data_IF_701404992629
#
_entry.id   IF_701404992629
#
_cell.length_a   1.000
_cell.length_b   1.000
_cell.length_c   1.000
_cell.angle_alpha   90.00
_cell.angle_beta   90.00
_cell.angle_gamma   90.00
#
_symmetry.space_group_name_H-M   'P 1'
#
loop_
_entity.id
_entity.type
_entity.pdbx_description
1 polymer ?
#
# COMPACT_ATOMS: atom_id res chain seq x y z
N UNK A 1 16.47 -3.17 -0.98
CA UNK A 1 15.59 -2.90 -2.06
C UNK A 1 14.96 -4.25 -2.81
N UNK A 2 13.61 -4.56 -2.47
CA UNK A 2 13.22 -5.59 -2.99
C UNK A 2 12.68 -5.41 -4.60
N UNK A 3 12.57 -6.13 -5.83
CA UNK A 3 11.95 -6.19 -6.64
C UNK A 3 11.32 -6.85 -7.00
N UNK A 4 10.07 -6.96 -7.19
CA UNK A 4 8.80 -7.47 -7.12
C UNK A 4 8.34 -7.80 -9.21
N UNK A 5 7.61 -9.06 -9.60
CA UNK A 5 7.15 -8.75 -10.73
C UNK A 5 6.39 -7.60 -11.40
N UNK A 6 6.17 -7.35 -12.42
CA UNK A 6 5.47 -6.21 -13.19
C UNK A 6 6.17 -4.92 -13.17
N UNK A 7 7.40 -4.69 -12.46
CA UNK A 7 8.60 -3.91 -12.46
C UNK A 7 8.39 -3.02 -11.01
N UNK A 8 7.62 -3.61 -10.06
CA UNK A 8 7.51 -3.14 -8.67
C UNK A 8 8.90 -3.15 -7.98
N UNK A 9 9.29 -1.48 -7.27
CA UNK A 9 10.06 -1.42 -6.10
C UNK A 9 9.31 -0.77 -5.34
N UNK A 10 10.15 -1.79 -3.95
CA UNK A 10 9.76 -1.20 -2.82
C UNK A 10 11.00 -0.52 -1.83
N UNK A 11 11.16 0.30 -1.27
CA UNK A 11 12.15 1.19 -0.94
C UNK A 11 11.73 1.77 0.42
N UNK A 12 12.57 1.93 1.29
CA UNK A 12 12.65 2.47 2.96
C UNK A 12 13.52 3.31 3.37
N UNK A 13 13.11 4.19 4.07
CA UNK A 13 14.02 4.78 5.12
C UNK A 13 13.60 5.18 6.61
N UNK A 14 14.61 4.89 7.37
CA UNK A 14 13.98 5.52 8.08
C UNK A 14 14.07 7.37 8.45
N UNK A 15 12.80 7.58 9.30
CA UNK A 15 12.66 8.76 9.25
C UNK A 15 13.59 9.51 10.83
N UNK A 16 14.48 10.63 10.58
CA UNK A 16 15.57 11.19 11.30
C UNK A 16 13.71 11.83 12.66
N UNK A 17 14.75 12.07 13.79
CA UNK A 17 13.88 12.32 15.13
C UNK A 17 13.57 13.98 14.34
N UNK A 18 12.40 14.16 15.05
CA UNK A 18 11.50 15.35 14.79
C UNK A 18 11.30 15.85 13.03
N UNK A 19 12.39 15.04 11.95
CA UNK A 19 11.83 15.07 10.33
C UNK A 19 10.30 15.12 10.37
N UNK A 20 9.85 15.69 9.12
CA UNK A 20 8.51 15.19 8.96
C UNK A 20 8.87 14.31 8.54
N UNK A 21 7.81 12.91 8.29
CA UNK A 21 7.91 11.36 7.58
C UNK A 21 7.99 11.73 5.62
N UNK A 22 6.51 12.88 5.28
CA UNK A 22 6.35 12.71 4.27
C UNK A 22 7.69 13.58 3.50
N UNK A 23 8.77 14.12 4.05
CA UNK A 23 9.64 15.06 3.32
C UNK A 23 10.84 13.34 3.03
N UNK A 24 10.86 12.58 4.17
CA UNK A 24 12.37 11.49 3.33
C UNK A 24 11.03 10.38 2.53
N UNK A 25 9.82 10.33 2.42
CA UNK A 25 9.16 9.35 1.54
C UNK A 25 9.10 10.27 -0.10
N UNK A 26 9.36 11.67 0.15
CA UNK A 26 9.19 12.59 -1.29
C UNK A 26 10.94 12.56 -2.03
N UNK A 27 12.00 12.46 -0.70
CA UNK A 27 12.99 12.10 -1.24
C UNK A 27 13.32 10.62 -1.88
N UNK A 28 12.99 9.87 -1.44
CA UNK A 28 12.88 8.43 -1.71
C UNK A 28 11.86 8.09 -3.10
N UNK A 29 10.98 8.91 -3.29
CA UNK A 29 10.50 8.98 -4.58
C UNK A 29 11.23 9.54 -5.47
N UNK A 30 11.82 10.73 -5.34
CA UNK A 30 12.42 11.19 -6.09
C UNK A 30 14.11 11.21 -6.75
N UNK A 31 14.49 9.88 -5.27
CA UNK A 31 15.79 9.21 -5.75
C UNK A 31 15.26 8.20 -6.72
N UNK A 32 14.14 7.30 -6.51
CA UNK A 32 13.73 6.44 -7.42
C UNK A 32 13.18 6.67 -8.83
N UNK A 33 12.63 7.46 -8.84
CA UNK A 33 12.31 8.23 -10.20
C UNK A 33 12.02 9.50 -10.48
N UNK A 34 14.03 10.05 -11.22
CA UNK A 34 14.61 11.56 -11.26
C UNK A 34 14.11 11.91 -12.28
N UNK A 35 13.17 13.35 -12.03
CA UNK A 35 12.80 14.02 -12.46
C UNK A 35 11.29 13.75 -13.23
N UNK A 36 10.48 12.97 -12.14
CA UNK A 36 9.23 12.90 -11.95
C UNK A 36 8.67 14.15 -11.07
N UNK A 37 7.58 14.75 -10.90
CA UNK A 37 7.08 15.50 -10.00
C UNK A 37 6.00 14.48 -9.01
N UNK A 38 5.75 14.94 -7.50
CA UNK A 38 5.10 14.09 -6.80
C UNK A 38 4.20 14.63 -6.36
N UNK A 39 2.70 14.93 -6.28
CA UNK A 39 1.75 16.04 -5.87
C UNK A 39 0.82 14.96 -5.24
N UNK A 40 0.51 15.65 -3.76
CA UNK A 40 -0.55 14.96 -3.21
C UNK A 40 -1.56 15.94 -2.65
N UNK A 41 -2.90 15.86 -3.30
CA UNK A 41 -4.22 16.57 -3.03
C UNK A 41 -5.40 15.73 -2.83
N UNK A 42 -5.84 15.88 -1.73
CA UNK A 42 -7.36 15.06 -1.46
C UNK A 42 -7.95 15.79 -2.17
N UNK A 43 -8.78 14.92 -2.48
CA UNK A 43 -10.60 15.44 -3.71
C UNK A 43 -10.84 16.19 -2.55
N UNK A 44 -11.71 15.40 -1.11
CA UNK A 44 -12.41 16.08 -0.50
C UNK A 44 -11.90 17.65 0.06
N UNK A 45 -11.07 17.96 0.55
CA UNK A 45 -10.52 19.24 1.11
C UNK A 45 -9.35 19.89 0.50
N UNK A 46 -8.74 19.33 -0.83
CA UNK A 46 -7.55 20.13 -1.70
C UNK A 46 -6.43 19.91 -0.79
N UNK A 47 -6.72 19.56 0.31
CA UNK A 47 -4.82 19.17 1.28
C UNK A 47 -3.93 18.48 1.07
N UNK A 48 -2.72 18.24 1.80
CA UNK A 48 -1.68 17.71 1.45
C UNK A 48 -1.71 16.14 1.73
N UNK A 49 -2.81 15.33 2.07
CA UNK A 49 -2.84 14.39 2.82
C UNK A 49 -3.65 12.78 1.48
N UNK A 50 -3.75 13.46 1.03
CA UNK A 50 -4.21 12.90 -0.82
C UNK A 50 -3.22 11.66 -0.66
N UNK A 51 -3.88 11.07 -2.08
CA UNK A 51 -2.87 10.04 -2.67
C UNK A 51 -1.77 10.61 -3.31
N UNK A 52 -0.92 9.92 -3.46
CA UNK A 52 0.46 10.56 -4.23
C UNK A 52 0.48 10.09 -5.95
N UNK A 53 0.25 11.58 -6.39
CA UNK A 53 0.13 11.19 -7.89
C UNK A 53 1.54 11.43 -8.56
N UNK A 54 2.38 10.62 -9.23
CA UNK A 54 3.42 11.10 -10.61
C UNK A 54 2.75 11.95 -11.58
N UNK A 55 3.49 12.88 -12.26
CA UNK A 55 4.06 13.62 -13.05
C UNK A 55 5.12 13.87 -13.74
N UNK A 56 4.86 13.99 -15.31
CA UNK A 56 6.38 13.38 -16.10
C UNK A 56 6.94 12.20 -15.95
N UNK A 57 6.23 11.53 -15.52
CA UNK A 57 6.69 10.10 -15.98
C UNK A 57 5.59 8.81 -15.66
N UNK A 58 5.24 7.46 -16.67
CA UNK A 58 4.30 6.57 -16.52
C UNK A 58 4.14 5.58 -15.34
N UNK A 59 4.32 6.48 -14.26
CA UNK A 59 4.26 5.20 -13.03
C UNK A 59 3.45 5.71 -12.29
N UNK A 60 3.14 5.11 -11.08
CA UNK A 60 2.53 4.62 -9.67
C UNK A 60 2.95 4.55 -8.70
N UNK A 61 2.46 5.39 -7.63
CA UNK A 61 3.47 5.30 -6.74
C UNK A 61 2.52 5.22 -5.34
N UNK A 62 2.59 4.63 -4.38
CA UNK A 62 1.92 4.49 -3.09
C UNK A 62 3.33 4.45 -2.21
N UNK A 63 2.73 4.96 -0.44
CA UNK A 63 3.57 5.36 0.41
C UNK A 63 2.38 4.83 1.94
N UNK A 64 3.92 4.76 2.47
CA UNK A 64 3.60 3.78 4.01
C UNK A 64 4.27 4.51 5.43
N UNK A 65 3.75 4.71 6.54
CA UNK A 65 4.56 5.07 7.24
C UNK A 65 4.38 4.23 8.44
N UNK A 66 4.86 3.84 9.29
CA UNK A 66 5.23 3.06 10.85
C UNK A 66 6.43 2.89 11.28
N UNK A 67 6.16 3.30 12.92
CA UNK A 67 7.48 2.85 13.66
C UNK A 67 8.59 3.55 13.50
N UNK A 68 8.52 4.99 12.95
CA UNK A 68 9.48 5.99 12.86
C UNK A 68 10.21 5.78 10.99
N UNK A 69 9.28 4.69 9.82
CA UNK A 69 10.02 4.87 9.06
C UNK A 69 8.69 5.03 7.79
N UNK A 70 9.47 5.53 6.77
CA UNK A 70 8.57 5.49 5.64
C UNK A 70 8.80 5.09 4.45
N UNK A 71 8.18 3.95 3.73
CA UNK A 71 8.19 3.10 3.15
C UNK A 71 7.14 3.30 1.92
N UNK A 72 8.10 3.29 0.48
CA UNK A 72 7.32 3.81 -0.85
C UNK A 72 7.61 2.30 -1.68
N UNK A 73 6.38 2.51 -2.33
CA UNK A 73 6.28 1.92 -3.85
C UNK A 73 6.09 2.17 -4.95
N UNK A 74 6.87 1.72 -6.07
CA UNK A 74 7.00 2.41 -7.16
C UNK A 74 6.72 1.64 -8.49
N UNK A 75 6.05 1.46 -8.95
CA UNK A 75 4.96 0.60 -10.24
C UNK A 75 5.79 1.70 -11.56
N UNK A 76 6.54 1.27 -12.48
CA UNK A 76 7.13 1.94 -13.66
C UNK A 76 6.33 1.67 -15.17
N UNK A 77 5.28 0.91 -14.90
CA UNK A 77 3.86 0.87 -15.81
C UNK A 77 2.73 1.25 -15.44
N UNK A 78 2.97 2.44 -14.89
CA UNK A 78 1.94 2.86 -14.60
C UNK A 78 0.44 2.27 -14.02
N UNK A 79 1.04 1.29 -13.58
CA UNK A 79 -0.77 0.30 -13.02
C UNK A 79 -0.73 0.79 -11.54
N UNK A 80 -2.32 0.88 -11.09
CA UNK A 80 -2.14 1.50 -10.14
C UNK A 80 -1.70 0.40 -8.77
N UNK A 81 -1.12 0.86 -7.30
CA UNK A 81 0.00 0.82 -6.70
C UNK A 81 -0.86 1.17 -5.37
N UNK A 82 -0.73 0.11 -3.99
CA UNK A 82 -0.71 0.16 -2.68
C UNK A 82 0.45 -0.41 -1.90
N UNK A 83 0.97 0.10 -1.13
CA UNK A 83 1.83 -0.23 0.21
C UNK A 83 1.06 0.16 1.74
N UNK A 84 1.25 -1.00 2.27
CA UNK A 84 1.44 -0.88 3.29
C UNK A 84 2.18 -1.79 4.53
N UNK A 85 2.51 -0.99 5.69
CA UNK A 85 3.57 -1.16 6.30
C UNK A 85 3.00 -1.34 8.04
N UNK A 86 2.98 -2.21 8.43
CA UNK A 86 2.47 -2.74 10.41
C UNK A 86 3.52 -3.32 11.09
N UNK A 87 3.28 -2.87 12.34
CA UNK A 87 3.90 -3.12 13.48
C UNK A 87 3.77 -4.70 13.45
N UNK A 88 4.51 -5.80 13.57
CA UNK A 88 5.06 -6.66 13.70
C UNK A 88 3.79 -7.28 15.03
N UNK A 89 2.94 -8.07 15.39
CA UNK A 89 2.23 -8.58 15.92
C UNK A 89 1.21 -7.09 16.73
N UNK A 90 1.03 -6.33 15.70
CA UNK A 90 0.01 -5.06 16.10
C UNK A 90 -1.87 -5.87 16.52
N UNK A 91 -2.17 -6.14 17.98
CA UNK A 91 -3.19 -6.23 18.28
C UNK A 91 -4.36 -5.27 17.91
N UNK A 92 -5.70 -5.62 18.19
CA UNK A 92 -7.01 -5.22 17.87
C UNK A 92 -7.71 -4.52 16.36
N UNK A 93 -6.87 -5.46 15.60
CA UNK A 93 -6.73 -5.23 14.19
C UNK A 93 -8.20 -5.89 13.84
N UNK A 94 -8.02 -7.26 14.22
CA UNK A 94 -8.91 -8.08 14.20
C UNK A 94 -10.47 -7.46 13.97
N UNK A 95 -10.86 -6.54 14.82
CA UNK A 95 -12.23 -5.55 14.98
C UNK A 95 -12.63 -5.16 13.79
N UNK A 96 -11.92 -4.86 13.10
CA UNK A 96 -12.05 -3.92 11.94
C UNK A 96 -11.73 -5.28 10.69
N UNK A 97 -11.52 -5.78 10.81
CA UNK A 97 -11.35 -7.05 9.84
C UNK A 97 -12.29 -7.98 9.77
N UNK A 98 -13.35 -8.38 10.93
CA UNK A 98 -13.99 -9.59 11.35
C UNK A 98 -15.60 -8.95 10.17
N UNK A 99 -15.62 -9.40 9.10
CA UNK A 99 -16.47 -9.71 8.51
C UNK A 99 -17.79 -10.90 8.51
N UNK A 100 -19.29 -10.63 9.18
CA UNK A 100 -19.86 -11.52 9.31
C UNK A 100 -19.73 -12.52 10.75
N UNK A 101 -19.05 -11.57 11.87
CA UNK A 101 -18.78 -11.55 13.08
C UNK A 101 -17.32 -13.00 13.19
N UNK A 102 -17.05 -13.23 12.54
CA UNK A 102 -16.17 -14.68 11.87
C UNK A 102 -14.25 -13.54 11.82
N UNK A 103 -13.19 -14.13 12.90
CA UNK A 103 -12.15 -13.96 13.16
C UNK A 103 -11.27 -14.34 11.99
N UNK A 104 -10.71 -13.77 10.82
CA UNK A 104 -10.38 -14.26 9.83
C UNK A 104 -8.92 -15.41 10.42
N UNK A 105 -8.48 -16.08 9.63
CA UNK A 105 -6.94 -16.89 10.13
C UNK A 105 -5.72 -16.09 9.72
N UNK A 106 -4.80 -16.88 10.79
CA UNK A 106 -3.55 -16.09 10.18
C UNK A 106 -3.13 -14.63 11.18
N UNK A 107 -1.99 -14.13 10.48
CA UNK A 107 -1.43 -13.12 11.41
C UNK A 107 -2.08 -11.87 11.33
N UNK A 108 -2.68 -11.09 12.23
CA UNK A 108 -3.93 -9.58 12.31
C UNK A 108 -3.18 -9.04 11.55
N UNK A 109 -1.87 -8.56 11.65
CA UNK A 109 -0.92 -7.32 11.16
C UNK A 109 -0.68 -7.57 9.91
N UNK A 110 -0.05 -8.50 9.07
CA UNK A 110 -0.12 -9.00 8.05
C UNK A 110 -1.43 -8.99 7.25
N UNK A 111 -2.56 -9.67 7.76
CA UNK A 111 -4.00 -8.94 7.06
C UNK A 111 -4.15 -7.79 7.05
N UNK A 112 -4.02 -7.22 8.03
CA UNK A 112 -4.21 -5.56 8.02
C UNK A 112 -3.39 -5.10 6.77
N UNK A 113 -2.21 -5.09 6.87
CA UNK A 113 -1.09 -4.47 5.84
C UNK A 113 -1.56 -4.97 4.71
N UNK A 114 -2.06 -6.17 3.90
CA UNK A 114 -2.58 -6.84 2.84
C UNK A 114 -3.92 -6.19 2.55
N UNK A 115 -4.71 -5.78 3.28
CA UNK A 115 -5.81 -5.54 3.10
C UNK A 115 -5.85 -3.44 2.74
N UNK A 116 -5.02 -2.71 3.41
CA UNK A 116 -4.50 -1.29 3.91
C UNK A 116 -3.70 -1.53 1.99
N UNK A 117 -3.19 -2.18 1.50
CA UNK A 117 -2.19 -2.19 0.25
C UNK A 117 -3.36 -2.21 -0.87
N UNK A 118 -4.51 -3.06 -0.47
CA UNK A 118 -5.66 -2.91 -1.94
C UNK A 118 -6.46 -1.38 -1.68
N UNK A 119 -6.69 -1.15 -0.71
CA UNK A 119 -7.21 -0.24 -0.37
C UNK A 119 -6.46 1.01 -0.86
N UNK A 120 -5.11 1.38 -0.45
CA UNK A 120 -4.39 2.63 -1.27
C UNK A 120 -4.09 1.88 -2.98
N UNK A 121 -4.17 1.11 -2.85
CA UNK A 121 -4.31 0.75 -4.38
C UNK A 121 -5.39 1.06 -5.47
N UNK A 122 -6.62 0.90 -4.89
CA UNK A 122 -7.84 0.99 -5.35
C UNK A 122 -8.12 2.61 -4.89
N UNK A 123 -7.57 3.33 -3.94
CA UNK A 123 -7.88 4.58 -3.98
C UNK A 123 -9.12 5.62 -3.68
N UNK A 124 -10.07 4.60 -3.18
CA UNK A 124 -11.45 5.30 -2.21
C UNK A 124 -10.80 4.73 -0.81
N UNK A 125 -9.82 4.29 -0.27
CA UNK A 125 -9.06 4.49 1.01
C UNK A 125 -10.65 4.02 1.94
N UNK A 126 -11.08 4.35 2.75
CA UNK A 126 -11.80 4.08 3.60
C UNK A 126 -13.47 4.27 3.44
N UNK A 127 -13.67 5.23 2.58
CA UNK A 127 -14.88 5.15 1.72
C UNK A 127 -15.58 3.53 1.68
N UNK A 128 -13.86 2.68 1.23
CA UNK A 128 -14.68 1.42 1.01
C UNK A 128 -14.20 0.78 2.49
N UNK A 129 -15.01 -0.39 3.08
CA UNK A 129 -15.10 -0.75 4.55
C UNK A 129 -14.61 -2.02 4.31
N UNK A 130 -12.92 -1.97 5.17
CA UNK A 130 -11.79 -3.04 4.94
C UNK A 130 -12.17 -4.41 5.24
N UNK A 131 -13.59 -4.97 5.47
CA UNK A 131 -13.97 -6.21 6.32
C UNK A 131 -15.00 -6.61 4.54
N UNK A 132 -14.72 -5.87 3.55
CA UNK A 132 -15.45 -6.12 1.75
C UNK A 132 -13.89 -6.75 1.39
N UNK A 133 -12.77 -6.35 1.80
CA UNK A 133 -11.62 -6.83 1.33
C UNK A 133 -11.59 -8.09 1.43
N UNK A 134 -11.16 -9.03 0.38
CA UNK A 134 -10.88 -11.04 0.45
C UNK A 134 -10.11 -10.91 0.19
N UNK A 135 -9.13 -11.28 0.60
CA UNK A 135 -7.53 -11.72 0.62
C UNK A 135 -7.69 -13.32 0.11
N UNK A 136 -6.91 -13.88 -0.66
CA UNK A 136 -6.41 -15.62 -0.85
C UNK A 136 -5.25 -15.72 -1.46
N UNK A 137 -4.69 -16.59 -0.33
CA UNK A 137 -3.10 -17.06 -1.00
C UNK A 137 -2.69 -17.70 -1.79
N UNK A 138 -1.67 -17.39 -2.84
CA UNK A 138 -1.93 -18.45 -3.68
C UNK A 138 0.21 -18.91 -3.79
N UNK A 139 0.77 -20.28 -4.61
CA UNK A 139 1.80 -19.95 -4.41
C UNK A 139 3.03 -18.76 -5.06
N UNK A 140 2.54 -17.66 -5.41
CA UNK A 140 3.05 -16.51 -6.35
C UNK A 140 2.83 -15.17 -5.21
N UNK A 141 1.87 -15.10 -3.93
CA UNK A 141 1.76 -14.34 -2.87
C UNK A 141 0.47 -14.35 -2.74
N UNK A 142 -0.39 -13.29 -2.86
CA UNK A 142 -1.75 -13.58 -3.12
C UNK A 142 -2.58 -13.08 -4.05
N UNK A 143 -3.87 -12.92 -3.63
CA UNK A 143 -4.86 -12.48 -4.94
C UNK A 143 -6.01 -11.57 -3.82
N UNK A 144 -6.58 -10.66 -4.17
CA UNK A 144 -7.39 -10.10 -3.38
C UNK A 144 -8.34 -9.33 -4.18
N UNK A 145 -9.66 -9.13 -4.16
CA UNK A 145 -10.90 -8.30 -4.66
C UNK A 145 -11.61 -7.95 -3.46
N UNK A 146 -12.19 -6.33 -4.06
CA UNK A 146 -13.16 -5.86 -2.86
C UNK A 146 -14.59 -6.22 -3.89
N UNK A 147 -15.74 -6.81 -2.33
CA UNK A 147 -16.94 -7.14 -2.48
C UNK A 147 -17.90 -5.95 -2.82
N UNK A 148 -19.12 -6.07 -3.49
CA UNK A 148 -20.07 -4.63 -3.61
C UNK A 148 -19.75 -3.91 -4.99
N UNK A 149 -20.87 -3.05 -5.14
CA UNK A 149 -20.82 -1.97 -5.97
C UNK A 149 -19.87 -1.19 -5.86
N UNK A 150 -19.46 -1.02 -8.10
CA UNK A 150 -18.15 -0.55 -8.00
C UNK A 150 -16.64 -0.61 -7.48
N UNK A 151 -16.84 -2.50 -7.37
CA UNK A 151 -15.89 -3.26 -7.36
C UNK A 151 -14.52 -2.73 -8.48
N UNK A 152 -13.75 -2.47 -8.32
CA UNK A 152 -12.86 -1.98 -9.35
C UNK A 152 -11.67 -3.32 -8.95
N UNK A 153 -11.52 -4.34 -9.97
CA UNK A 153 -10.25 -5.08 -10.49
C UNK A 153 -9.95 -5.75 -9.39
N UNK A 154 -9.60 -7.33 -10.01
CA UNK A 154 -8.45 -7.77 -9.36
C UNK A 154 -7.21 -7.35 -9.39
N UNK A 155 -7.26 -7.71 -7.47
CA UNK A 155 -5.53 -7.19 -7.22
C UNK A 155 -4.30 -8.45 -7.02
N UNK A 156 -3.24 -8.51 -7.19
CA UNK A 156 -2.56 -9.16 -7.27
C UNK A 156 -1.42 -8.36 -6.06
N UNK A 157 -1.31 -9.37 -5.28
CA UNK A 157 -0.04 -8.90 -4.26
C UNK A 157 0.92 -9.42 -3.29
N UNK A 158 1.98 -8.96 -2.56
CA UNK A 158 2.85 -9.67 -2.32
C UNK A 158 3.26 -9.30 -0.65
N UNK A 159 3.55 -9.64 -0.15
CA UNK A 159 4.03 -9.68 1.22
C UNK A 159 6.14 -9.67 1.12
N UNK A 160 6.36 -8.18 1.49
CA UNK A 160 7.62 -8.23 1.07
C UNK A 160 8.50 -7.76 2.42
N UNK A 161 10.23 -8.20 2.25
CA UNK A 161 10.77 -7.48 3.48
C UNK A 161 10.55 -5.67 3.46
N UNK A 162 10.63 -5.49 4.53
CA UNK A 162 10.77 -4.18 5.30
C UNK A 162 11.76 -4.31 6.22
N UNK A 163 11.91 -2.62 7.23
CA UNK A 163 12.02 -2.40 8.22
C UNK A 163 12.23 -3.42 9.21
N UNK A 164 12.99 -3.85 10.47
CA UNK A 164 12.73 -5.10 11.15
C UNK A 164 11.86 -4.53 11.84
N UNK A 165 10.82 -5.03 12.35
CA UNK A 165 9.77 -5.47 13.36
C UNK A 165 8.30 -4.61 12.37
N UNK A 166 8.29 -4.72 11.21
CA UNK A 166 7.18 -4.40 10.24
C UNK A 166 6.97 -5.23 9.40
N UNK A 167 5.93 -5.78 9.02
CA UNK A 167 5.43 -6.41 8.22
C UNK A 167 5.03 -4.97 6.63
N UNK A 168 5.25 -5.95 5.94
CA UNK A 168 4.92 -4.87 4.77
C UNK A 168 3.88 -5.86 3.98
N UNK A 169 3.18 -5.23 2.62
CA UNK A 169 2.61 -5.64 1.74
C UNK A 169 2.31 -4.72 0.63
N UNK A 170 2.47 -5.27 -0.35
CA UNK A 170 2.00 -4.69 -1.68
C UNK A 170 0.66 -5.15 -2.49
N UNK A 171 -0.48 -4.39 -3.16
CA UNK A 171 -1.09 -4.58 -4.32
C UNK A 171 -1.11 -3.75 -5.12
N UNK A 172 -0.63 -4.45 -6.22
CA UNK A 172 -0.98 -3.79 -7.88
C UNK A 172 -2.33 -4.41 -8.73
N UNK A 173 -2.99 -3.67 -9.21
CA UNK A 173 -3.89 -3.81 -10.55
C UNK A 173 -3.47 -4.96 -10.85
N UNK A 174 -4.05 -5.96 -11.06
CA UNK A 174 -3.86 -6.87 -11.95
C UNK A 174 -3.95 -6.28 -13.87
N UNK A 175 -3.08 -6.61 -14.66
CA UNK A 175 -3.06 -6.29 -15.80
C UNK A 175 -4.70 -6.87 -16.63
N UNK A 176 -5.65 -6.22 -16.91
CA UNK A 176 -6.53 -6.84 -17.98
C UNK A 176 -5.84 -7.91 -18.47
N UNK A 177 -6.82 -8.95 -18.66
CA UNK A 177 -6.60 -10.75 -19.85
C UNK A 177 -6.42 -9.62 -21.04
#
# INVERSE_FOLDING_TARGET
MSALPLGIRVLWREVPAGAPPRSVSRALLSDALPGARFVSRCPACGGAHGRVRVEGADAAVSVSYASGWAIVAVNDRGHRIGVDAVPAGADGLERVLTADGRRPPGDPALRWARVEAVLKADGRGLAVDPARVEVALDAAGWRARIRGEGAAGDWRGWDVDGPAGLVVAVAASSPEP
#
